data_IF_964309610448
#
_entry.id   IF_964309610448
#
_cell.length_a   1.000
_cell.length_b   1.000
_cell.length_c   1.000
_cell.angle_alpha   90.00
_cell.angle_beta   90.00
_cell.angle_gamma   90.00
#
_symmetry.space_group_name_H-M   'P 1'
#
loop_
_entity.id
_entity.type
_entity.pdbx_description
1 polymer ?
#
# COMPACT_ATOMS: atom_id res chain seq x y z
N UNK A 1 -47.97 -45.80 64.62
CA UNK A 1 -48.98 -45.37 65.55
C UNK A 1 -50.15 -44.15 64.06
N UNK A 2 -50.58 -44.50 63.73
CA UNK A 2 -51.99 -44.26 64.05
C UNK A 2 -52.53 -42.78 63.10
N UNK A 3 -53.18 -42.60 62.15
CA UNK A 3 -54.80 -42.25 61.79
C UNK A 3 -55.08 -41.12 61.00
N UNK A 4 -55.45 -40.68 60.44
CA UNK A 4 -56.70 -41.12 59.58
C UNK A 4 -57.27 -39.84 59.19
N UNK A 5 -57.65 -40.27 57.90
CA UNK A 5 -58.97 -39.38 57.38
C UNK A 5 -59.25 -37.98 57.87
N UNK A 6 -59.73 -37.37 56.64
CA UNK A 6 -61.33 -37.02 55.48
C UNK A 6 -61.40 -36.54 54.73
N UNK A 7 -61.61 -36.71 53.74
CA UNK A 7 -62.76 -35.40 52.61
C UNK A 7 -63.95 -35.73 53.09
N UNK A 8 -64.69 -34.66 52.37
CA UNK A 8 -64.59 -34.53 51.43
C UNK A 8 -65.38 -32.64 50.86
N UNK A 9 -65.64 -32.34 49.61
CA UNK A 9 -66.37 -31.36 49.09
C UNK A 9 -66.30 -30.73 47.79
N UNK A 10 -67.25 -31.63 46.99
CA UNK A 10 -67.26 -31.06 45.81
C UNK A 10 -68.57 -29.80 45.78
N UNK A 11 -67.84 -28.76 44.98
CA UNK A 11 -68.84 -27.46 44.39
C UNK A 11 -68.36 -27.03 43.04
N UNK A 12 -69.35 -27.17 42.08
CA UNK A 12 -68.89 -27.00 40.60
C UNK A 12 -69.34 -25.23 40.98
N UNK A 13 -68.77 -24.54 39.73
CA UNK A 13 -68.24 -23.21 39.62
C UNK A 13 -68.21 -22.63 38.17
N UNK A 14 -69.31 -22.28 37.55
CA UNK A 14 -69.37 -22.42 36.15
C UNK A 14 -68.47 -21.05 35.52
N UNK A 15 -67.81 -20.92 34.68
CA UNK A 15 -67.16 -20.20 33.53
C UNK A 15 -66.50 -18.94 34.22
N UNK A 16 -65.72 -17.92 33.36
CA UNK A 16 -65.84 -17.58 32.30
C UNK A 16 -64.80 -17.94 30.91
N UNK A 17 -65.00 -17.95 29.52
CA UNK A 17 -63.80 -17.95 28.81
C UNK A 17 -63.07 -17.06 28.81
N UNK A 18 -62.11 -17.35 28.78
CA UNK A 18 -60.45 -16.73 28.38
C UNK A 18 -60.40 -16.95 26.79
N UNK A 19 -60.33 -15.43 26.57
CA UNK A 19 -59.65 -15.28 24.98
C UNK A 19 -58.62 -15.40 24.96
N UNK A 20 -57.86 -16.42 24.44
CA UNK A 20 -56.71 -16.92 23.82
C UNK A 20 -56.17 -15.74 22.66
N UNK A 21 -55.36 -14.77 23.23
CA UNK A 21 -54.56 -13.80 22.36
C UNK A 21 -53.38 -14.47 21.85
N UNK A 22 -53.63 -14.67 20.56
CA UNK A 22 -52.00 -14.97 20.17
C UNK A 22 -51.46 -14.14 19.97
N UNK A 23 -50.01 -13.90 20.23
CA UNK A 23 -49.27 -12.37 20.60
C UNK A 23 -48.38 -13.15 19.39
N UNK A 24 -48.47 -13.00 18.11
CA UNK A 24 -47.33 -13.18 16.66
C UNK A 24 -46.52 -12.35 16.73
N UNK A 25 -45.25 -13.35 17.35
CA UNK A 25 -43.90 -12.54 17.98
C UNK A 25 -43.08 -11.87 16.21
N UNK A 26 -43.44 -10.74 15.84
CA UNK A 26 -42.66 -10.36 14.73
C UNK A 26 -41.22 -10.85 14.86
N UNK A 27 -40.62 -11.57 14.65
CA UNK A 27 -38.61 -11.79 14.82
C UNK A 27 -38.32 -10.47 13.39
N UNK A 28 -38.11 -9.50 14.06
CA UNK A 28 -37.94 -8.36 12.85
C UNK A 28 -35.72 -8.72 12.66
N UNK A 29 -35.37 -9.78 11.83
CA UNK A 29 -34.27 -10.51 11.70
C UNK A 29 -33.70 -8.71 10.73
N UNK A 30 -32.97 -8.10 11.52
CA UNK A 30 -32.17 -7.15 11.02
C UNK A 30 -31.21 -7.80 10.56
N UNK A 31 -30.89 -7.69 9.05
CA UNK A 31 -30.56 -8.22 8.37
C UNK A 31 -29.02 -7.46 8.18
N UNK A 32 -27.78 -7.84 9.24
CA UNK A 32 -26.54 -6.68 9.28
C UNK A 32 -26.28 -7.33 7.81
N UNK A 33 -25.85 -6.44 6.84
CA UNK A 33 -25.78 -6.39 6.02
C UNK A 33 -23.78 -6.00 6.05
N UNK A 34 -23.20 -6.69 6.11
CA UNK A 34 -21.38 -6.50 5.62
C UNK A 34 -21.39 -5.80 4.98
N UNK A 35 -21.42 -4.36 4.84
CA UNK A 35 -20.57 -4.07 3.63
C UNK A 35 -19.39 -3.86 3.56
N UNK A 36 -18.92 -4.83 2.84
CA UNK A 36 -17.53 -5.15 3.11
C UNK A 36 -16.84 -3.72 2.36
N UNK A 37 -16.30 -2.80 2.60
CA UNK A 37 -15.90 -1.61 2.05
C UNK A 37 -14.38 -2.57 1.37
N UNK A 38 -14.77 -1.64 0.02
CA UNK A 38 -13.42 -2.07 -1.07
C UNK A 38 -12.54 -1.53 -0.06
N UNK A 39 -10.79 -2.78 -0.34
CA UNK A 39 -10.06 -2.37 1.09
C UNK A 39 -9.06 -1.27 -0.39
N UNK A 40 -9.22 0.11 0.92
CA UNK A 40 -8.77 1.21 0.49
C UNK A 40 -7.68 1.10 0.83
N UNK A 41 -6.32 1.22 -0.10
CA UNK A 41 -5.07 1.06 -0.22
C UNK A 41 -4.95 1.87 1.24
N UNK A 42 -4.33 1.27 2.37
CA UNK A 42 -3.72 2.07 3.86
C UNK A 42 -2.87 3.29 3.06
N UNK A 43 -3.76 4.47 3.32
CA UNK A 43 -2.85 5.68 3.17
C UNK A 43 -3.47 6.33 2.33
N UNK A 44 -3.76 5.83 1.07
CA UNK A 44 -3.38 6.58 -0.52
C UNK A 44 -4.83 7.55 -0.73
N UNK A 45 -4.39 8.29 -0.77
CA UNK A 45 -5.29 9.90 -0.77
C UNK A 45 -4.68 10.66 -1.98
N UNK A 46 -5.43 12.02 -2.12
CA UNK A 46 -4.68 12.73 -3.27
C UNK A 46 -4.22 13.99 -2.58
N UNK A 47 -3.19 14.19 -3.34
CA UNK A 47 -2.23 15.01 -2.37
C UNK A 47 -1.60 15.94 -3.43
N UNK A 48 -1.32 17.55 -3.37
CA UNK A 48 -1.17 18.46 -4.14
C UNK A 48 0.25 18.11 -4.80
N UNK A 49 0.56 18.53 -6.39
CA UNK A 49 1.62 18.60 -7.00
C UNK A 49 2.58 19.26 -6.40
N UNK A 50 4.03 18.88 -6.32
CA UNK A 50 5.52 19.42 -5.75
C UNK A 50 5.06 20.90 -6.43
N UNK A 51 5.17 22.05 -5.60
CA UNK A 51 6.08 23.36 -6.00
C UNK A 51 6.78 23.80 -6.82
N UNK A 52 7.89 22.95 -6.24
CA UNK A 52 9.68 23.38 -7.36
C UNK A 52 9.73 22.58 -7.69
N UNK A 53 8.77 22.77 -9.40
CA UNK A 53 9.04 21.84 -10.96
C UNK A 53 10.50 21.67 -10.99
N UNK A 54 11.03 20.74 -11.89
CA UNK A 54 12.11 20.55 -12.97
C UNK A 54 12.46 21.74 -13.63
N UNK A 55 13.63 22.10 -14.08
CA UNK A 55 13.54 23.05 -15.68
C UNK A 55 13.25 22.00 -16.42
N UNK A 56 12.80 22.27 -17.30
CA UNK A 56 12.51 21.23 -19.02
C UNK A 56 14.35 21.18 -19.65
N UNK A 57 14.97 20.07 -19.71
CA UNK A 57 15.83 19.73 -20.11
C UNK A 57 15.47 19.16 -21.33
N UNK A 58 15.57 19.68 -22.48
CA UNK A 58 15.51 19.44 -24.13
C UNK A 58 16.65 17.88 -23.68
N UNK A 59 17.09 18.14 -23.47
CA UNK A 59 18.59 16.69 -23.46
C UNK A 59 18.59 15.54 -23.17
N UNK A 60 17.36 15.28 -22.23
CA UNK A 60 17.34 14.45 -21.28
C UNK A 60 16.19 13.62 -21.86
N UNK A 61 16.62 12.18 -22.72
CA UNK A 61 15.75 11.16 -22.87
C UNK A 61 15.29 10.28 -21.93
N UNK A 62 16.04 10.25 -21.06
CA UNK A 62 15.16 9.05 -19.94
C UNK A 62 16.35 9.94 -18.28
N UNK A 63 15.19 9.40 -17.45
CA UNK A 63 15.55 9.80 -15.80
C UNK A 63 15.39 8.63 -15.02
N UNK A 64 16.32 8.59 -13.57
CA UNK A 64 16.10 7.83 -12.63
C UNK A 64 15.63 8.15 -11.45
N UNK A 65 14.47 7.73 -10.80
CA UNK A 65 14.42 7.94 -9.66
C UNK A 65 14.93 6.70 -9.04
N UNK A 66 15.17 6.52 -7.49
CA UNK A 66 14.86 5.60 -6.13
C UNK A 66 13.84 5.45 -5.33
N UNK A 67 13.28 5.29 -5.28
CA UNK A 67 12.17 5.53 -3.52
C UNK A 67 11.93 3.54 -3.31
N UNK A 68 12.05 3.79 -1.95
CA UNK A 68 11.61 2.63 -0.84
C UNK A 68 10.43 3.00 0.03
N UNK A 69 9.70 2.24 -0.09
CA UNK A 69 8.39 1.79 0.87
C UNK A 69 7.29 0.78 1.53
N UNK A 70 8.39 0.28 1.64
CA UNK A 70 7.45 -1.13 2.39
C UNK A 70 7.90 -2.60 1.16
N UNK A 71 7.17 -3.01 1.12
CA UNK A 71 7.48 -4.37 0.30
C UNK A 71 7.31 -4.04 -0.81
N UNK A 72 8.92 -4.32 -2.10
CA UNK A 72 9.20 -3.87 -3.03
C UNK A 72 8.22 -4.26 -4.33
N UNK A 73 7.14 -5.10 -3.74
CA UNK A 73 6.58 -5.95 -5.34
C UNK A 73 5.18 -4.72 -5.32
N UNK A 74 4.93 -4.07 -4.02
CA UNK A 74 3.63 -3.31 -4.48
C UNK A 74 4.37 -1.80 -5.36
N UNK A 75 5.27 -1.71 -4.55
CA UNK A 75 6.08 0.06 -5.40
C UNK A 75 6.31 -0.43 -6.52
N UNK A 76 7.02 -1.57 -6.94
CA UNK A 76 7.23 -2.30 -8.39
C UNK A 76 5.70 -2.00 -9.34
N UNK A 77 4.85 -2.69 -8.74
CA UNK A 77 3.42 -2.58 -9.62
C UNK A 77 3.00 -1.60 -10.09
N UNK A 78 3.11 -0.65 -8.40
CA UNK A 78 2.34 1.05 -8.87
C UNK A 78 3.22 1.38 -10.09
N UNK A 79 4.84 1.85 -10.29
CA UNK A 79 5.20 1.97 -11.13
C UNK A 79 5.52 1.60 -12.47
N UNK A 80 4.72 0.27 -12.52
CA UNK A 80 5.11 -0.38 -14.10
C UNK A 80 3.56 0.08 -14.56
N UNK A 81 2.52 0.51 -13.66
CA UNK A 81 1.16 1.31 -14.34
C UNK A 81 1.07 2.32 -14.75
N UNK A 82 2.56 3.35 -14.73
CA UNK A 82 2.33 4.54 -14.93
C UNK A 82 2.61 5.10 -16.07
N UNK A 83 2.24 5.93 -16.74
CA UNK A 83 2.41 6.67 -17.99
C UNK A 83 3.84 7.07 -18.42
N UNK A 84 4.76 7.39 -18.66
CA UNK A 84 6.21 7.65 -19.00
C UNK A 84 6.90 7.11 -17.89
N UNK A 85 7.11 5.91 -17.36
CA UNK A 85 7.82 4.81 -16.97
C UNK A 85 8.28 3.90 -17.94
N UNK A 86 9.30 3.45 -18.17
CA UNK A 86 9.81 3.05 -18.93
C UNK A 86 10.61 1.56 -18.46
N UNK A 87 10.89 1.63 -17.04
CA UNK A 87 11.50 0.47 -17.00
C UNK A 87 10.90 0.99 -14.93
N UNK A 88 10.51 -0.25 -14.05
CA UNK A 88 10.68 -0.23 -12.66
C UNK A 88 11.46 -1.49 -11.90
N UNK A 89 12.16 -1.44 -11.56
CA UNK A 89 13.10 -2.66 -11.42
C UNK A 89 13.08 -2.93 -9.69
N UNK A 90 12.55 -3.94 -9.00
CA UNK A 90 13.06 -4.01 -7.81
C UNK A 90 14.37 -4.32 -7.08
N UNK A 91 14.90 -3.71 -6.05
CA UNK A 91 16.10 -3.89 -5.32
C UNK A 91 16.49 -3.87 -4.26
N UNK A 92 17.82 -3.41 -3.57
CA UNK A 92 18.01 -2.93 -2.09
C UNK A 92 19.05 -2.17 -2.27
N UNK A 93 18.95 -0.45 -1.55
CA UNK A 93 20.01 0.10 -1.71
C UNK A 93 19.95 0.55 0.06
N UNK A 94 21.30 1.15 0.48
CA UNK A 94 21.69 1.41 1.55
C UNK A 94 22.64 0.71 2.47
N UNK A 95 22.98 -0.68 2.19
CA UNK A 95 24.02 -1.46 2.27
C UNK A 95 25.19 -1.45 1.41
N UNK A 96 25.88 -2.91 1.93
CA UNK A 96 26.96 -3.38 1.23
C UNK A 96 26.89 -4.59 -0.08
N UNK A 97 27.17 -4.30 -0.99
CA UNK A 97 27.09 -4.96 -2.18
C UNK A 97 27.24 -6.63 -1.72
N UNK A 98 27.35 -7.04 -0.95
CA UNK A 98 27.57 -8.39 -0.66
C UNK A 98 26.46 -9.07 0.40
N UNK A 99 26.04 -8.12 1.37
CA UNK A 99 24.74 -8.07 1.84
C UNK A 99 23.86 -7.97 1.05
N UNK A 100 23.75 -7.60 -0.72
CA UNK A 100 22.25 -7.40 -1.34
C UNK A 100 21.46 -8.38 -1.73
N UNK A 101 21.30 -9.45 -0.84
CA UNK A 101 20.32 -10.48 -1.41
C UNK A 101 18.92 -10.56 0.02
N UNK A 102 18.17 -11.35 -0.78
CA UNK A 102 16.78 -11.35 0.35
C UNK A 102 16.88 -12.35 1.23
N UNK A 103 17.79 -13.01 1.34
CA UNK A 103 17.75 -13.94 2.51
C UNK A 103 18.49 -13.04 3.84
N UNK A 104 19.11 -11.97 3.56
CA UNK A 104 20.16 -11.48 4.11
C UNK A 104 19.87 -10.19 4.58
N UNK A 105 18.58 -9.29 3.73
CA UNK A 105 17.99 -7.98 3.66
C UNK A 105 16.71 -8.53 4.44
N UNK A 106 16.25 -9.15 4.29
CA UNK A 106 15.01 -9.45 5.47
C UNK A 106 15.69 -9.63 6.95
N UNK A 107 16.59 -9.85 7.29
CA UNK A 107 16.96 -9.98 8.57
C UNK A 107 16.55 -8.76 9.42
N UNK A 108 16.79 -7.49 8.46
CA UNK A 108 16.63 -6.05 8.94
C UNK A 108 17.93 -5.66 9.40
N UNK A 109 19.10 -6.31 9.11
CA UNK A 109 20.26 -6.04 9.80
C UNK A 109 21.46 -5.50 8.92
N UNK A 110 21.23 -5.36 7.24
CA UNK A 110 22.07 -5.10 6.83
C UNK A 110 21.98 -3.27 6.38
N UNK A 111 21.38 -2.42 6.83
CA UNK A 111 21.16 -1.34 6.15
C UNK A 111 20.40 -1.27 4.81
N UNK A 112 20.05 -2.19 4.39
CA UNK A 112 19.88 -2.10 2.77
C UNK A 112 17.97 -1.62 3.03
N UNK A 113 17.39 -1.06 2.24
CA UNK A 113 15.67 -0.64 2.05
C UNK A 113 15.51 -1.84 1.05
N UNK A 114 14.37 -2.32 1.02
CA UNK A 114 13.37 -2.99 -0.61
C UNK A 114 13.37 -1.63 -0.83
N UNK A 115 13.57 -1.80 -2.54
CA UNK A 115 13.62 0.00 -2.89
C UNK A 115 13.02 -0.27 -4.18
N UNK A 116 12.73 0.45 -5.29
CA UNK A 116 12.59 0.33 -6.66
C UNK A 116 13.35 1.29 -7.19
N UNK A 117 14.19 1.13 -8.67
CA UNK A 117 14.50 1.99 -9.57
C UNK A 117 13.67 2.15 -10.83
N UNK A 118 13.57 3.14 -11.16
CA UNK A 118 12.09 3.65 -12.02
C UNK A 118 12.93 4.66 -12.55
N UNK A 119 12.94 4.33 -13.80
CA UNK A 119 13.39 4.70 -15.33
C UNK A 119 12.58 5.31 -15.73
N UNK A 120 11.79 6.67 -16.07
CA UNK A 120 11.05 7.41 -16.43
C UNK A 120 11.74 8.31 -17.68
N UNK A 121 10.93 8.98 -19.01
CA UNK A 121 10.92 9.66 -19.56
C UNK A 121 10.20 11.33 -18.97
N UNK A 122 11.14 12.17 -18.91
CA UNK A 122 11.39 13.50 -18.50
C UNK A 122 10.19 14.17 -19.00
N UNK A 123 10.05 14.23 -20.50
CA UNK A 123 8.93 14.70 -21.40
C UNK A 123 7.78 14.32 -21.38
N UNK A 124 7.22 13.26 -20.76
CA UNK A 124 6.20 12.19 -20.43
C UNK A 124 6.06 12.54 -19.36
N UNK A 125 6.45 12.64 -17.71
CA UNK A 125 6.17 12.37 -16.72
C UNK A 125 8.00 12.84 -15.70
N UNK A 126 7.50 14.32 -14.75
CA UNK A 126 8.33 14.94 -14.28
C UNK A 126 8.63 13.83 -12.77
N UNK A 127 9.93 14.25 -12.69
CA UNK A 127 10.47 13.43 -11.19
C UNK A 127 9.34 14.17 -10.15
N UNK A 128 9.18 15.25 -9.92
CA UNK A 128 8.01 15.52 -8.92
C UNK A 128 6.90 15.45 -8.79
N UNK A 129 6.20 14.37 -10.09
CA UNK A 129 4.97 13.40 -10.64
C UNK A 129 5.59 12.46 -9.83
N UNK A 130 6.60 11.43 -10.10
CA UNK A 130 7.06 10.33 -9.34
C UNK A 130 7.21 10.43 -8.03
N UNK A 131 7.07 11.74 -7.43
CA UNK A 131 7.16 11.75 -6.05
C UNK A 131 5.81 11.86 -5.64
N UNK A 132 5.02 12.21 -6.30
CA UNK A 132 3.33 12.55 -5.83
C UNK A 132 2.88 11.25 -5.96
N UNK A 133 3.08 10.51 -7.06
CA UNK A 133 2.88 9.00 -6.94
C UNK A 133 3.01 8.21 -5.89
N UNK A 134 4.41 8.58 -5.44
CA UNK A 134 4.82 7.64 -4.78
C UNK A 134 4.38 8.25 -2.92
N UNK A 135 4.30 9.53 -3.18
CA UNK A 135 3.74 9.47 -1.33
C UNK A 135 1.90 9.36 -1.34
N UNK A 136 0.88 9.35 -2.39
CA UNK A 136 -0.03 9.89 -2.96
C UNK A 136 -0.64 8.36 -2.71
N UNK A 137 0.08 6.93 -3.56
CA UNK A 137 -0.31 5.68 -3.74
C UNK A 137 0.84 4.78 -3.41
N UNK A 138 1.87 4.70 -3.11
CA UNK A 138 3.08 3.78 -3.22
C UNK A 138 2.80 2.98 -1.70
N UNK A 139 2.81 4.25 -0.53
CA UNK A 139 3.16 3.76 0.80
C UNK A 139 2.66 4.76 1.71
N UNK A 140 2.25 4.45 3.29
CA UNK A 140 2.36 5.21 3.80
C UNK A 140 3.48 6.17 4.37
N UNK A 141 3.97 7.42 4.36
CA UNK A 141 5.31 8.22 4.88
C UNK A 141 5.12 8.33 6.14
N UNK A 142 4.43 8.01 6.79
CA UNK A 142 4.02 8.02 8.27
C UNK A 142 4.82 7.36 9.34
N UNK A 143 4.60 5.74 8.42
CA UNK A 143 5.08 4.76 9.11
C UNK A 143 6.57 4.26 8.97
N UNK A 144 7.06 4.65 10.51
CA UNK A 144 8.53 4.44 10.89
C UNK A 144 8.98 3.36 11.18
N UNK A 145 10.19 2.66 10.12
CA UNK A 145 10.53 1.18 9.53
C UNK A 145 9.48 0.47 9.87
N UNK A 146 8.29 0.37 9.03
CA UNK A 146 7.64 -0.48 8.62
C UNK A 146 6.59 0.01 7.11
N UNK A 147 6.42 -0.64 7.14
CA UNK A 147 4.82 -0.63 6.13
C UNK A 147 4.02 -1.73 5.80
N UNK A 148 2.42 -1.07 6.30
CA UNK A 148 1.53 -2.19 6.56
C UNK A 148 1.86 -3.29 7.70
N UNK A 149 1.60 -4.60 7.09
CA UNK A 149 2.29 -5.76 7.90
C UNK A 149 3.34 -5.82 8.22
N UNK A 150 4.45 -5.47 7.16
CA UNK A 150 5.90 -5.55 7.03
C UNK A 150 6.55 -4.85 8.43
N UNK A 151 7.56 -5.01 8.84
CA UNK A 151 8.16 -4.45 10.36
C UNK A 151 9.36 -4.64 10.01
N UNK A 152 10.20 -3.64 10.22
CA UNK A 152 11.97 -3.91 9.91
C UNK A 152 12.09 -2.49 8.96
N UNK A 153 13.77 -2.36 9.24
CA UNK A 153 14.58 -1.43 8.83
C UNK A 153 14.61 -1.27 6.91
N UNK A 154 14.35 -2.58 6.59
CA UNK A 154 14.36 -2.83 5.16
C UNK A 154 12.75 -2.17 4.60
N UNK A 155 11.94 -2.14 5.37
CA UNK A 155 10.71 -1.77 4.95
C UNK A 155 10.62 -0.22 4.76
N UNK A 156 11.58 0.35 5.30
CA UNK A 156 11.75 1.98 5.50
C UNK A 156 11.36 2.83 4.70
N UNK A 157 10.20 4.32 4.84
CA UNK A 157 10.14 5.27 3.61
C UNK A 157 11.09 5.72 3.46
N UNK A 158 12.06 5.41 2.33
CA UNK A 158 13.57 6.60 1.79
C UNK A 158 13.26 7.13 0.02
N UNK A 159 14.03 8.24 -0.02
CA UNK A 159 14.34 8.85 -1.10
C UNK A 159 15.43 8.58 -1.58
N UNK A 160 15.95 8.08 -2.56
CA UNK A 160 17.45 7.91 -3.05
C UNK A 160 18.16 9.24 -4.27
N UNK A 161 18.20 9.99 -3.92
CA UNK A 161 18.47 11.32 -4.78
C UNK A 161 19.50 10.60 -5.95
N UNK A 162 19.77 10.65 -7.27
CA UNK A 162 20.65 10.68 -8.14
C UNK A 162 21.44 11.77 -8.57
N UNK A 163 20.90 12.74 -8.64
CA UNK A 163 21.03 14.06 -8.29
C UNK A 163 20.82 15.38 -7.26
N UNK A 164 21.69 16.57 -7.40
CA UNK A 164 21.43 17.58 -5.94
C UNK A 164 20.04 18.17 -6.42
N UNK A 165 19.24 18.14 -7.78
CA UNK A 165 17.86 18.62 -8.34
C UNK A 165 17.04 17.89 -7.46
N UNK A 166 17.06 16.58 -7.77
CA UNK A 166 16.06 15.66 -7.32
C UNK A 166 16.33 15.61 -5.24
N UNK A 167 17.22 15.77 -4.87
CA UNK A 167 17.23 16.12 -3.34
C UNK A 167 16.61 17.28 -3.17
N UNK A 168 17.14 18.49 -3.35
CA UNK A 168 16.45 19.54 -3.30
C UNK A 168 14.36 19.67 -3.84
N UNK A 169 14.36 19.24 -4.98
CA UNK A 169 13.04 18.71 -4.98
C UNK A 169 11.67 17.58 -3.63
N UNK A 170 12.86 16.44 -3.85
CA UNK A 170 12.31 16.20 -2.56
C UNK A 170 12.32 16.57 -1.18
N UNK A 171 13.61 17.37 -0.88
CA UNK A 171 13.38 18.26 0.39
C UNK A 171 12.08 19.52 0.71
N UNK A 172 12.08 20.02 -0.50
CA UNK A 172 10.96 20.96 -0.82
C UNK A 172 9.38 20.41 -0.74
N UNK A 173 9.51 18.96 -1.30
CA UNK A 173 8.32 18.26 -1.38
C UNK A 173 7.75 17.81 -0.05
N UNK A 174 8.41 17.37 0.13
CA UNK A 174 8.13 17.07 2.29
C UNK A 174 7.61 17.84 3.06
N UNK A 175 8.51 18.97 2.90
CA UNK A 175 8.19 20.06 4.01
C UNK A 175 7.27 21.09 3.29
N UNK A 176 6.42 20.81 2.28
CA UNK A 176 5.18 21.03 1.53
C UNK A 176 4.41 20.32 2.34
N UNK A 177 4.37 18.88 1.96
CA UNK A 177 3.12 17.99 2.71
C UNK A 177 2.51 18.28 4.18
N UNK A 178 3.95 18.40 4.47
CA UNK A 178 3.95 18.63 5.99
C UNK A 178 3.50 20.12 6.21
N UNK A 179 3.71 20.88 5.82
CA UNK A 179 3.25 22.06 5.90
C UNK A 179 1.53 22.23 5.65
N UNK A 180 1.33 21.59 4.65
CA UNK A 180 -0.25 21.49 4.06
C UNK A 180 -0.86 20.26 4.95
N UNK A 181 -0.49 19.78 6.02
CA UNK A 181 -0.96 18.41 7.00
C UNK A 181 -1.40 17.75 5.94
N UNK A 182 -1.29 16.94 4.75
CA UNK A 182 -2.17 16.10 4.19
C UNK A 182 -1.90 15.00 4.85
N UNK A 183 -1.38 14.44 5.86
CA UNK A 183 -0.93 13.14 6.37
C UNK A 183 -1.26 13.77 8.10
N UNK A 184 -1.98 12.62 8.49
CA UNK A 184 -2.21 12.72 9.89
C UNK A 184 -1.19 12.35 10.50
N UNK A 185 -0.03 11.97 10.53
CA UNK A 185 1.88 11.97 10.88
C UNK A 185 2.38 13.06 9.89
N UNK A 186 3.52 13.34 10.72
CA UNK A 186 4.84 13.74 10.42
C UNK A 186 5.65 12.95 9.05
N UNK A 187 5.88 13.25 8.27
CA UNK A 187 6.66 12.46 6.88
C UNK A 187 7.68 11.76 7.86
N UNK A 188 8.23 10.31 8.13
CA UNK A 188 9.30 10.14 8.61
C UNK A 188 10.69 9.50 7.07
N UNK A 189 9.89 9.96 6.04
CA UNK A 189 10.95 9.82 4.96
C UNK A 189 12.38 9.90 4.47
N UNK A 190 13.04 9.37 4.97
CA UNK A 190 14.50 9.02 4.61
C UNK A 190 15.04 9.34 3.32
N UNK A 191 15.68 10.82 3.27
CA UNK A 191 16.46 11.52 2.02
C UNK A 191 18.08 10.84 2.17
N UNK A 192 18.11 9.75 1.19
CA UNK A 192 19.57 8.99 1.73
C UNK A 192 20.39 9.41 -0.11
N UNK A 193 21.37 10.38 0.16
CA UNK A 193 21.98 10.33 -1.31
C UNK A 193 23.47 9.59 -1.35
N UNK A 194 23.38 9.49 -2.43
CA UNK A 194 25.01 8.82 -2.91
C UNK A 194 25.05 7.23 -2.28
N UNK A 195 23.88 6.47 -2.75
CA UNK A 195 23.42 4.72 -2.39
C UNK A 195 23.59 4.45 -3.91
N UNK A 196 24.43 3.28 -3.92
CA UNK A 196 24.16 2.07 -4.68
C UNK A 196 22.87 1.30 -4.64
N UNK A 197 22.08 0.83 -6.16
CA UNK A 197 21.29 -0.31 -5.88
C UNK A 197 21.62 -1.36 -7.23
N UNK A 198 21.29 -2.16 -6.14
CA UNK A 198 21.69 -3.90 -5.96
C UNK A 198 19.90 -4.01 -6.64
N UNK A 199 19.96 -4.72 -8.43
CA UNK A 199 19.23 -5.40 -8.37
C UNK A 199 18.59 -6.58 -7.15
N UNK A 200 17.14 -7.16 -7.22
CA UNK A 200 16.75 -8.07 -6.06
C UNK A 200 16.80 -9.25 -7.58
N UNK A 201 16.53 -10.48 -6.63
CA UNK A 201 16.58 -11.68 -7.67
C UNK A 201 15.45 -11.84 -8.76
N UNK A 202 15.42 -12.49 -10.09
CA UNK A 202 14.94 -12.48 -11.17
C UNK A 202 13.13 -12.94 -10.62
N UNK A 203 13.06 -14.19 -9.39
CA UNK A 203 11.85 -14.37 -8.85
C UNK A 203 10.87 -13.02 -8.04
N UNK A 204 11.48 -12.17 -7.93
CA UNK A 204 10.80 -11.02 -7.15
C UNK A 204 10.51 -9.92 -7.84
N UNK A 205 10.68 -10.00 -9.77
CA UNK A 205 10.48 -8.82 -10.20
C UNK A 205 8.88 -9.09 -10.90
N UNK A 206 8.37 -8.00 -11.57
CA UNK A 206 6.99 -8.35 -11.79
C UNK A 206 6.22 -9.21 -11.12
N UNK A 207 6.37 -9.12 -9.65
CA UNK A 207 5.87 -10.10 -8.64
C UNK A 207 4.71 -10.06 -9.01
N UNK A 208 3.79 -9.36 -8.07
CA UNK A 208 2.67 -8.56 -8.58
C UNK A 208 1.61 -8.82 -10.12
N UNK A 209 2.13 -8.75 -11.02
CA UNK A 209 1.73 -9.08 -12.18
C UNK A 209 1.79 -10.61 -12.09
N UNK A 210 2.59 -10.76 -12.12
CA UNK A 210 3.13 -12.77 -12.12
C UNK A 210 1.85 -13.61 -11.08
N UNK A 211 1.44 -12.57 -10.22
CA UNK A 211 0.98 -13.17 -9.09
C UNK A 211 -0.22 -12.61 -8.66
N UNK A 212 -1.34 -12.69 -9.45
CA UNK A 212 -2.14 -11.68 -9.01
C UNK A 212 -3.25 -11.82 -8.14
N UNK A 213 -3.38 -13.06 -7.95
CA UNK A 213 -4.19 -14.21 -6.75
C UNK A 213 -3.21 -14.41 -5.69
N UNK A 214 -1.78 -13.95 -5.47
CA UNK A 214 -1.43 -14.16 -4.33
C UNK A 214 -1.69 -13.68 -2.73
N UNK A 215 -2.30 -14.05 -2.07
CA UNK A 215 -2.98 -13.42 -0.77
C UNK A 215 -2.35 -12.21 -0.19
N UNK A 216 -1.05 -11.84 -0.05
CA UNK A 216 -0.41 -10.45 0.11
C UNK A 216 -0.50 -9.78 -1.09
N UNK A 217 -1.36 -10.31 -1.91
CA UNK A 217 -0.69 -9.12 -3.50
C UNK A 217 -2.16 -8.44 -3.56
N UNK A 218 -3.20 -9.71 -3.27
CA UNK A 218 -4.36 -8.83 -3.06
C UNK A 218 -5.02 -8.31 -1.91
N UNK A 219 -4.72 -8.13 -1.04
CA UNK A 219 -4.68 -7.42 0.39
C UNK A 219 -3.72 -6.63 0.03
N UNK A 220 -2.51 -6.37 0.40
CA UNK A 220 -1.83 -5.01 0.09
C UNK A 220 -1.23 -4.40 -0.84
N UNK A 221 -1.52 -4.84 -1.85
CA UNK A 221 -0.56 -3.92 -3.45
C UNK A 221 -1.46 -4.01 -4.31
N UNK A 222 -2.41 -4.57 -4.69
CA UNK A 222 -3.55 -4.61 -5.66
C UNK A 222 -4.47 -3.46 -5.41
N UNK A 223 -4.76 -3.02 -4.10
CA UNK A 223 -5.53 -1.80 -3.66
C UNK A 223 -4.58 -0.45 -3.90
N UNK A 224 -3.08 -0.37 -3.87
CA UNK A 224 -2.34 0.28 -4.83
C UNK A 224 -2.14 1.17 -6.17
N UNK A 225 -2.43 -0.09 -7.18
CA UNK A 225 -2.93 0.04 -8.30
C UNK A 225 -4.30 0.73 -8.72
N UNK A 226 -5.10 0.14 -7.79
CA UNK A 226 -6.33 0.50 -8.00
C UNK A 226 -6.34 2.32 -7.55
N UNK A 227 -5.95 2.51 -6.19
CA UNK A 227 -5.87 3.71 -6.07
C UNK A 227 -5.17 4.58 -7.16
N UNK A 228 -3.60 4.68 -7.57
CA UNK A 228 -3.43 4.84 -8.68
C UNK A 228 -4.18 5.19 -9.86
N UNK A 229 -4.92 4.27 -9.96
CA UNK A 229 -6.11 4.37 -10.99
C UNK A 229 -7.03 5.52 -10.71
N UNK A 230 -7.59 5.64 -9.99
CA UNK A 230 -8.41 6.33 -9.31
C UNK A 230 -8.10 7.57 -8.96
N UNK A 231 -6.64 7.75 -8.28
CA UNK A 231 -6.20 8.99 -8.14
C UNK A 231 -5.48 9.95 -9.53
N UNK A 232 -5.12 9.42 -10.22
CA UNK A 232 -4.22 9.71 -10.94
C UNK A 232 -4.32 9.01 -12.64
N UNK A 233 -5.84 9.11 -13.20
CA UNK A 233 -6.13 8.32 -14.13
C UNK A 233 -5.58 8.82 -15.97
N UNK A 234 -5.16 9.62 -15.29
CA UNK A 234 -4.60 11.10 -16.57
C UNK A 234 -2.89 9.74 -16.84
N UNK A 235 -2.33 9.60 -15.34
CA UNK A 235 -0.91 8.92 -15.57
C UNK A 235 -0.96 7.24 -15.43
N UNK A 236 -2.27 6.60 -15.17
CA UNK A 236 -2.63 5.47 -15.16
C UNK A 236 -2.62 4.93 -16.69
N UNK A 237 -1.84 3.53 -16.08
CA UNK A 237 -1.36 2.33 -17.81
C UNK A 237 -2.11 1.15 -17.56
N UNK A 238 -3.24 0.21 -17.97
CA UNK A 238 -3.91 -0.54 -18.11
C UNK A 238 -2.85 -1.58 -18.08
N UNK A 239 -1.77 -1.51 -19.57
CA UNK A 239 -0.91 -2.62 -19.50
C UNK A 239 0.52 -1.95 -18.80
N UNK A 240 1.13 -3.31 -17.52
CA UNK A 240 2.36 -2.69 -17.19
C UNK A 240 3.71 -3.02 -17.93
N UNK A 241 4.76 -1.81 -17.68
CA UNK A 241 6.19 -2.30 -17.75
C UNK A 241 6.95 -2.89 -17.21
N UNK A 242 6.78 -4.16 -18.08
CA UNK A 242 7.57 -5.56 -17.57
C UNK A 242 9.08 -5.10 -17.61
N UNK A 243 9.53 -6.12 -16.39
CA UNK A 243 11.16 -6.75 -16.39
C UNK A 243 11.40 -6.90 -18.05
N UNK A 244 12.19 -6.59 -18.58
CA UNK A 244 12.69 -7.62 -19.42
C UNK A 244 13.80 -8.91 -19.16
N UNK A 245 12.80 -9.68 -19.70
CA UNK A 245 14.03 -10.81 -18.92
C UNK A 245 15.51 -10.53 -19.37
N UNK A 246 16.24 -10.43 -18.45
CA UNK A 246 17.47 -10.95 -18.94
C UNK A 246 17.94 -11.81 -19.87
N UNK A 247 18.34 -11.26 -20.99
CA UNK A 247 19.18 -12.52 -21.83
C UNK A 247 19.87 -13.52 -21.29
N UNK A 248 19.57 -14.59 -21.30
CA UNK A 248 20.50 -15.86 -21.01
C UNK A 248 21.98 -15.53 -21.25
N UNK A 249 23.00 -15.14 -20.29
CA UNK A 249 24.26 -15.01 -20.47
C UNK A 249 24.91 -16.13 -21.13
N UNK A 250 25.13 -16.69 -22.23
CA UNK A 250 26.01 -17.25 -22.64
C UNK A 250 27.60 -17.72 -21.67
#
# INVERSE_FOLDING_TARGET
MSQLLESPGFRRGVGPFRTLIIAAAFLLTAGITLRVSPSVAEGARAIPAPALAEPATQQMTSEVAIVAGGCFWGVQGVFQHVQGVTSAISGYVGGTRDAAQYETVSTGTTGHAEAVRITFDPHRISYGRILQIYFSVAHDPTELNRQGPDVGSQYRSAIFPTNPQQMRIAEAYIVQLNQAHVFDGAIVTKIEPGRDFYPAEDYHQDFLTRNPNYPYIVVNDLPKVEALKRLSPDLYRATPVLVAAAAPRN
#
